data_IF_845396953263
#
_entry.id   IF_845396953263
#
_cell.length_a   1.000
_cell.length_b   1.000
_cell.length_c   1.000
_cell.angle_alpha   90.00
_cell.angle_beta   90.00
_cell.angle_gamma   90.00
#
_symmetry.space_group_name_H-M   'P 1'
#
loop_
_entity.id
_entity.type
_entity.pdbx_description
1 polymer ?
#
# COMPACT_ATOMS: atom_id res chain seq x y z
N UNK A 1 0.03 16.35 -3.62
CA UNK A 1 -1.46 16.54 -2.56
C UNK A 1 -1.09 17.55 -1.46
N UNK A 2 -1.16 18.93 -1.02
CA UNK A 2 -1.38 19.16 -0.14
C UNK A 2 -2.08 18.38 1.28
N UNK A 3 -1.11 17.59 2.29
CA UNK A 3 -1.16 16.71 3.44
C UNK A 3 -2.38 17.59 4.48
N UNK A 4 -2.31 18.91 4.16
CA UNK A 4 -3.35 20.06 4.66
C UNK A 4 -2.56 19.93 6.69
N UNK A 5 -1.24 19.24 6.55
CA UNK A 5 -0.38 19.13 7.88
C UNK A 5 0.71 20.06 7.39
N UNK A 6 0.78 21.05 8.55
CA UNK A 6 2.26 21.71 8.41
C UNK A 6 2.93 22.07 9.44
N UNK A 7 4.67 21.77 9.34
CA UNK A 7 5.01 22.25 10.14
C UNK A 7 5.16 24.12 10.76
N UNK A 8 5.63 24.82 11.95
CA UNK A 8 5.57 25.84 12.11
C UNK A 8 6.57 26.61 11.35
N UNK A 9 7.44 26.27 10.33
CA UNK A 9 8.57 26.54 9.32
C UNK A 9 8.15 26.52 8.49
N UNK A 10 7.13 25.87 8.24
CA UNK A 10 5.91 25.70 6.97
C UNK A 10 5.58 27.23 6.89
N UNK A 11 4.49 27.05 7.62
CA UNK A 11 3.81 27.83 8.12
C UNK A 11 3.96 29.31 7.86
N UNK A 12 5.32 29.66 8.68
CA UNK A 12 6.57 31.11 8.05
C UNK A 12 7.22 31.03 6.83
N UNK A 13 7.20 30.33 6.26
CA UNK A 13 7.62 30.45 4.98
C UNK A 13 6.29 30.82 3.80
N UNK A 14 5.19 30.32 4.56
CA UNK A 14 4.50 30.59 3.75
C UNK A 14 3.47 31.97 4.30
N UNK A 15 4.17 33.17 4.83
CA UNK A 15 4.29 34.39 5.22
C UNK A 15 3.11 34.46 7.09
N UNK A 16 3.02 33.26 7.36
CA UNK A 16 2.21 33.08 8.72
C UNK A 16 3.00 34.05 10.04
N UNK A 17 3.02 34.97 10.32
CA UNK A 17 3.51 35.67 11.09
C UNK A 17 2.42 35.06 12.72
N UNK A 18 3.20 35.24 13.83
CA UNK A 18 2.43 34.73 15.39
C UNK A 18 1.31 35.04 15.36
N UNK A 19 0.59 36.63 14.52
CA UNK A 19 -0.64 36.92 15.26
C UNK A 19 -1.85 36.66 14.25
N UNK A 20 -1.32 36.28 13.35
CA UNK A 20 -1.88 35.34 12.03
C UNK A 20 -2.13 33.67 12.52
N UNK A 21 -1.29 33.58 12.77
CA UNK A 21 -1.24 32.00 13.71
C UNK A 21 -2.28 31.29 14.98
N UNK A 22 -2.26 32.45 15.72
CA UNK A 22 -3.02 32.52 16.97
C UNK A 22 -4.72 32.84 16.41
N UNK A 23 -4.58 33.63 15.62
CA UNK A 23 -6.24 34.06 14.96
C UNK A 23 -6.55 32.67 13.86
N UNK A 24 -5.66 31.95 13.49
CA UNK A 24 -6.49 31.05 12.78
C UNK A 24 -6.57 29.64 13.23
N UNK A 25 -5.92 29.28 14.66
CA UNK A 25 -6.21 28.63 16.05
C UNK A 25 -7.37 29.21 16.41
N UNK A 26 -7.63 30.48 17.00
CA UNK A 26 -8.94 30.40 18.15
C UNK A 26 -9.70 30.65 17.09
N UNK A 27 -10.29 30.60 15.35
CA UNK A 27 -11.07 30.62 14.36
C UNK A 27 -11.35 28.87 14.17
N UNK A 28 -10.57 28.26 14.73
CA UNK A 28 -10.67 26.69 14.54
C UNK A 28 -10.19 26.11 12.72
N UNK A 29 -9.61 27.04 11.95
CA UNK A 29 -8.99 26.92 10.78
C UNK A 29 -7.88 25.98 11.02
N UNK A 30 -7.28 26.50 11.89
CA UNK A 30 -5.81 25.43 12.30
C UNK A 30 -6.05 24.58 13.52
N UNK A 31 -5.71 23.57 13.57
CA UNK A 31 -5.86 22.86 14.68
C UNK A 31 -3.90 22.54 15.45
N UNK A 32 -3.87 22.35 16.35
CA UNK A 32 -2.11 22.31 16.96
C UNK A 32 -2.07 20.62 16.96
N UNK A 33 -1.43 20.04 16.73
CA UNK A 33 -1.46 18.57 16.56
C UNK A 33 -0.13 18.45 17.76
N UNK A 34 0.66 19.11 18.09
CA UNK A 34 1.42 19.24 18.91
C UNK A 34 2.67 20.29 19.00
N UNK A 35 3.49 20.22 19.94
CA UNK A 35 4.81 21.63 19.89
C UNK A 35 5.40 21.84 18.12
N UNK A 36 4.72 22.76 17.27
CA UNK A 36 5.24 23.10 16.63
C UNK A 36 4.42 22.68 14.97
N UNK A 37 3.62 21.94 15.10
CA UNK A 37 2.48 20.94 14.50
C UNK A 37 1.31 21.63 14.00
N UNK A 38 0.75 21.57 13.13
CA UNK A 38 -0.56 22.28 12.73
C UNK A 38 -0.85 21.39 11.29
N UNK A 39 -2.81 21.64 11.58
CA UNK A 39 -3.80 20.85 10.77
C UNK A 39 -4.93 21.28 10.41
N UNK A 40 -4.87 21.46 9.04
CA UNK A 40 -6.48 21.98 8.73
C UNK A 40 -7.24 21.04 8.71
N UNK A 41 -8.61 21.59 8.52
CA UNK A 41 -9.86 20.61 8.43
C UNK A 41 -9.81 19.52 7.32
N UNK A 42 -8.79 19.88 6.74
CA UNK A 42 -8.42 18.94 5.09
C UNK A 42 -7.57 17.81 5.54
N UNK A 43 -7.05 17.87 6.41
CA UNK A 43 -5.84 17.09 6.94
C UNK A 43 -6.38 15.47 6.88
N UNK A 44 -5.91 14.19 6.32
CA UNK A 44 -6.18 13.05 6.47
C UNK A 44 -5.93 12.38 7.51
N UNK A 45 -7.00 12.25 8.78
CA UNK A 45 -6.79 11.48 10.28
C UNK A 45 -5.46 10.97 10.34
N UNK A 46 -5.35 9.73 9.65
CA UNK A 46 -4.17 8.94 9.76
C UNK A 46 -2.95 9.81 10.24
N UNK A 47 -3.00 10.81 9.27
CA UNK A 47 -1.29 11.82 8.81
C UNK A 47 -1.39 12.51 10.47
N UNK A 48 -2.74 13.23 10.46
CA UNK A 48 -2.47 13.97 11.43
C UNK A 48 -2.49 13.40 13.13
N UNK A 49 -2.63 11.82 12.87
CA UNK A 49 -2.76 11.01 13.90
C UNK A 49 -1.49 10.75 14.33
N UNK A 50 -0.37 10.46 13.32
CA UNK A 50 0.93 9.99 13.29
C UNK A 50 1.87 11.33 13.67
N UNK A 51 1.66 12.26 13.19
CA UNK A 51 1.84 13.41 13.75
C UNK A 51 1.83 13.86 15.14
N UNK A 52 0.78 13.95 15.21
CA UNK A 52 0.27 13.77 16.79
C UNK A 52 1.43 13.01 17.71
N UNK A 53 1.42 11.88 17.31
CA UNK A 53 2.36 10.79 18.07
C UNK A 53 3.91 11.22 18.17
N UNK A 54 4.10 12.21 17.43
CA UNK A 54 5.92 12.54 17.54
C UNK A 54 6.69 12.12 16.39
N UNK A 55 5.79 11.57 15.42
CA UNK A 55 6.23 10.42 14.17
C UNK A 55 5.86 10.92 12.98
N UNK A 56 5.85 10.26 11.18
CA UNK A 56 5.57 10.71 10.43
C UNK A 56 4.40 8.96 9.87
N UNK A 57 3.49 9.77 8.91
CA UNK A 57 2.95 8.47 8.79
C UNK A 57 3.67 7.69 7.27
N UNK A 58 3.83 6.19 7.75
CA UNK A 58 4.83 5.20 6.62
C UNK A 58 4.56 3.80 6.41
N UNK A 59 5.37 3.33 6.35
CA UNK A 59 5.14 1.99 6.02
C UNK A 59 4.01 1.59 5.13
N UNK A 60 3.08 0.66 5.91
CA UNK A 60 1.90 0.23 5.36
C UNK A 60 0.66 1.43 5.10
N UNK A 61 0.41 1.99 6.69
CA UNK A 61 -0.26 2.92 6.33
C UNK A 61 -0.12 4.45 5.29
N UNK A 62 1.22 4.43 5.22
CA UNK A 62 1.84 5.57 4.57
C UNK A 62 1.66 4.99 3.35
N UNK A 63 1.94 4.12 2.68
CA UNK A 63 1.63 3.38 1.04
C UNK A 63 0.02 3.50 1.07
N UNK A 64 -0.83 3.21 1.80
CA UNK A 64 -2.41 3.18 1.54
C UNK A 64 -2.75 4.80 1.69
N UNK A 65 -1.72 5.28 2.11
CA UNK A 65 -2.21 6.95 2.10
C UNK A 65 -1.68 7.73 0.52
N UNK A 66 -1.07 6.88 0.27
CA UNK A 66 -0.92 6.90 -1.48
C UNK A 66 -1.43 6.13 -2.61
N UNK A 67 -2.38 5.50 -2.34
CA UNK A 67 -3.43 4.63 -2.93
C UNK A 67 -2.93 3.23 -3.28
N UNK A 68 -1.70 2.61 -2.21
CA UNK A 68 -1.37 1.54 -2.38
C UNK A 68 -2.09 0.41 -1.95
N UNK A 69 -2.35 -0.66 -2.43
CA UNK A 69 -3.12 -1.40 -1.70
C UNK A 69 -2.17 -2.39 -0.80
N UNK A 70 -2.50 -2.48 0.63
CA UNK A 70 -2.32 -2.86 1.73
C UNK A 70 -2.81 -3.59 2.69
N UNK A 71 -2.42 -5.31 3.20
CA UNK A 71 -3.50 -5.79 3.80
C UNK A 71 -3.06 -5.04 5.25
N UNK A 72 -3.02 -4.11 5.52
CA UNK A 72 -2.97 -3.40 6.90
C UNK A 72 -4.16 -3.50 7.85
N UNK A 73 -4.21 -3.16 9.12
CA UNK A 73 -4.64 -3.33 10.09
C UNK A 73 -4.94 -2.54 11.43
N UNK A 74 -3.67 -1.77 10.98
CA UNK A 74 -3.10 -1.34 12.47
C UNK A 74 -2.42 0.37 11.76
N UNK A 75 -2.11 1.30 12.76
CA UNK A 75 -1.71 2.64 12.25
C UNK A 75 -0.10 2.49 12.33
N UNK A 76 0.27 2.82 11.19
CA UNK A 76 2.12 2.44 11.14
C UNK A 76 2.50 3.83 10.86
N UNK A 77 3.62 4.05 12.24
CA UNK A 77 4.15 5.45 12.38
C UNK A 77 5.35 5.19 12.85
N UNK A 78 6.34 5.68 11.72
CA UNK A 78 7.75 6.25 11.66
C UNK A 78 8.27 7.37 12.62
N UNK A 79 8.76 7.01 13.39
CA UNK A 79 9.70 7.93 14.45
C UNK A 79 11.02 7.98 14.47
N UNK A 80 11.59 9.14 13.96
CA UNK A 80 12.50 9.53 14.01
C UNK A 80 13.70 9.55 15.09
N UNK A 81 15.19 8.63 14.87
CA UNK A 81 15.91 8.67 15.52
C UNK A 81 16.11 9.06 17.09
N UNK A 82 16.15 8.33 17.83
CA UNK A 82 16.17 9.50 19.63
C UNK A 82 14.44 9.75 19.94
N UNK A 83 13.71 10.10 18.95
CA UNK A 83 12.53 10.08 19.88
C UNK A 83 11.44 9.04 20.28
N UNK A 84 11.67 9.36 21.48
CA UNK A 84 10.76 8.33 22.90
C UNK A 84 10.00 7.35 22.02
N UNK A 85 9.45 6.39 22.13
CA UNK A 85 8.26 5.44 22.12
C UNK A 85 7.21 6.13 23.27
N UNK A 86 5.87 6.17 22.25
CA UNK A 86 4.69 7.00 22.92
C UNK A 86 4.26 5.87 23.50
N UNK A 87 3.75 5.31 24.89
CA UNK A 87 3.01 4.42 25.35
C UNK A 87 1.52 4.46 24.44
N UNK A 88 0.98 3.73 23.44
CA UNK A 88 0.17 3.62 22.27
C UNK A 88 -0.59 2.70 22.09
N UNK A 89 -1.78 2.09 22.28
CA UNK A 89 -2.11 0.88 21.75
C UNK A 89 -2.86 0.70 20.24
N UNK A 90 -2.82 0.12 19.56
CA UNK A 90 -3.40 -0.18 18.16
C UNK A 90 -2.28 0.53 17.34
N UNK A 91 -1.15 0.38 17.40
CA UNK A 91 -0.32 1.56 16.27
C UNK A 91 1.10 0.39 16.60
N UNK A 92 1.21 0.67 14.89
CA UNK A 92 2.57 -0.13 15.21
C UNK A 92 3.91 1.09 14.64
N UNK A 93 4.64 1.01 15.75
CA UNK A 93 5.75 1.99 15.65
C UNK A 93 7.40 1.44 14.99
N UNK A 94 7.54 1.95 13.65
CA UNK A 94 8.88 1.63 13.15
C UNK A 94 9.81 2.92 13.92
N UNK A 95 11.04 2.77 14.21
CA UNK A 95 12.15 3.45 14.29
C UNK A 95 12.71 3.54 12.81
N UNK A 96 13.02 5.02 12.45
CA UNK A 96 13.60 5.35 11.31
C UNK A 96 15.40 4.46 11.42
N UNK A 97 16.11 4.99 10.28
CA UNK A 97 17.76 5.41 10.97
C UNK A 97 18.20 6.61 10.01
N UNK A 98 17.32 7.17 9.07
CA UNK A 98 17.25 8.21 8.50
C UNK A 98 16.22 9.75 9.05
N UNK A 99 16.38 10.49 10.07
CA UNK A 99 15.39 11.47 9.99
C UNK A 99 14.67 12.22 9.26
N UNK A 100 13.44 12.04 9.44
CA UNK A 100 12.70 13.02 7.93
C UNK A 100 11.66 14.14 9.15
N UNK A 101 11.56 15.32 7.97
CA UNK A 101 10.06 16.23 8.49
C UNK A 101 8.85 16.20 7.91
N UNK A 102 8.80 15.27 7.18
CA UNK A 102 7.80 14.80 6.29
C UNK A 102 6.23 14.68 7.16
N UNK A 103 5.01 15.05 7.24
CA UNK A 103 4.09 14.29 7.90
C UNK A 103 4.22 12.99 6.93
N UNK A 104 3.87 12.78 6.07
CA UNK A 104 3.96 11.33 4.98
C UNK A 104 5.16 11.27 4.87
N UNK A 105 5.45 10.02 4.71
CA UNK A 105 6.87 9.22 3.96
C UNK A 105 6.26 9.24 2.93
N UNK A 106 7.06 9.70 1.40
CA UNK A 106 7.59 9.54 0.39
C UNK A 106 7.56 8.15 0.12
N UNK A 107 6.57 7.70 -1.36
CA UNK A 107 6.34 6.53 -1.50
C UNK A 107 6.96 5.28 -1.59
N UNK A 108 8.85 5.79 -1.75
CA UNK A 108 10.18 5.09 -2.15
C UNK A 108 10.29 4.67 -0.13
N UNK A 109 10.09 5.72 0.52
CA UNK A 109 10.75 5.21 1.75
C UNK A 109 9.29 4.64 2.80
N UNK A 110 8.24 4.68 2.35
CA UNK A 110 7.29 3.73 2.63
C UNK A 110 7.03 2.64 2.25
N UNK A 111 7.21 2.22 1.12
CA UNK A 111 7.66 0.78 0.47
C UNK A 111 8.77 0.21 1.04
N UNK A 112 10.03 0.61 1.19
CA UNK A 112 10.87 0.22 1.83
C UNK A 112 10.90 -0.50 3.72
N UNK A 113 10.09 0.47 4.01
CA UNK A 113 10.24 0.34 5.51
C UNK A 113 9.08 -1.34 5.41
N UNK A 114 8.05 -0.95 4.49
CA UNK A 114 7.01 -1.82 4.42
C UNK A 114 7.76 -2.99 4.30
N UNK A 115 8.59 -3.45 2.73
CA UNK A 115 9.46 -4.50 2.57
C UNK A 115 10.43 -4.86 3.82
N UNK A 116 11.20 -3.87 4.33
CA UNK A 116 11.84 -4.04 5.56
C UNK A 116 11.20 -5.25 6.86
N UNK A 117 10.17 -4.59 7.17
CA UNK A 117 9.41 -5.10 8.14
C UNK A 117 8.98 -6.05 8.17
N UNK A 118 8.05 -6.29 7.18
CA UNK A 118 6.73 -7.52 7.24
C UNK A 118 6.84 -8.60 6.46
N UNK A 119 6.20 -9.18 6.30
CA UNK A 119 6.94 -10.60 5.79
C UNK A 119 7.09 -10.48 3.75
N UNK A 120 7.50 -11.22 3.63
CA UNK A 120 7.61 -11.29 2.00
C UNK A 120 6.20 -11.34 1.02
N UNK A 121 5.53 -11.41 1.72
CA UNK A 121 3.58 -11.77 0.71
C UNK A 121 3.52 -9.92 0.73
N UNK A 122 3.51 -9.50 1.74
CA UNK A 122 3.67 -7.87 1.94
C UNK A 122 4.25 -7.20 1.14
N UNK A 123 5.44 -7.62 1.17
CA UNK A 123 6.66 -6.90 0.39
C UNK A 123 6.15 -6.60 -1.26
N UNK A 124 6.06 -7.59 -1.77
CA UNK A 124 5.39 -8.34 -2.64
C UNK A 124 3.93 -7.34 -3.17
N UNK A 125 2.97 -8.01 -2.55
CA UNK A 125 2.04 -6.55 -2.40
C UNK A 125 2.07 -5.54 -2.82
N UNK A 126 2.85 -4.87 -2.02
CA UNK A 126 3.03 -3.50 -1.47
C UNK A 126 3.57 -2.44 -2.84
N UNK A 127 4.48 -3.65 -3.50
CA UNK A 127 5.63 -2.63 -4.33
C UNK A 127 4.63 -3.13 -5.75
N UNK A 128 4.30 -4.50 -6.20
CA UNK A 128 3.61 -4.53 -7.45
C UNK A 128 2.18 -3.67 -7.20
N UNK A 129 1.44 -3.59 -6.43
CA UNK A 129 0.11 -2.32 -6.47
C UNK A 129 0.96 -0.90 -6.63
N UNK A 130 2.42 -0.80 -6.18
CA UNK A 130 2.77 0.53 -6.69
C UNK A 130 3.44 0.66 -8.34
N UNK A 131 3.81 -0.42 -8.21
CA UNK A 131 4.20 -0.04 -10.19
C UNK A 131 2.28 0.04 -10.93
N UNK A 132 1.58 -0.89 -10.59
CA UNK A 132 0.29 -0.61 -10.88
C UNK A 132 -0.24 0.65 -11.40
N UNK A 133 0.08 1.02 -10.61
CA UNK A 133 -0.52 2.49 -10.06
C UNK A 133 0.40 3.99 -10.61
N UNK A 134 1.49 3.36 -11.14
CA UNK A 134 2.96 4.50 -11.68
C UNK A 134 3.23 4.92 -10.71
N UNK A 135 3.40 4.48 -9.33
CA UNK A 135 3.86 5.33 -8.74
C UNK A 135 5.57 5.33 -8.68
N UNK A 136 6.21 4.04 -9.11
CA UNK A 136 7.46 3.47 -9.24
C UNK A 136 7.11 2.58 -10.52
N UNK A 137 8.35 3.04 -11.01
CA UNK A 137 8.77 2.16 -12.04
C UNK A 137 9.18 0.47 -12.16
N UNK A 138 9.37 -0.14 -13.14
CA UNK A 138 9.98 -1.95 -12.62
C UNK A 138 11.31 -1.71 -12.18
N UNK A 139 12.15 -0.74 -12.97
CA UNK A 139 13.28 -1.20 -12.18
C UNK A 139 13.54 -0.41 -10.95
N UNK A 140 12.96 0.58 -10.09
CA UNK A 140 13.26 0.94 -9.59
C UNK A 140 12.72 0.24 -7.98
N UNK A 141 11.16 -0.58 -8.32
CA UNK A 141 11.19 -2.26 -7.36
C UNK A 141 12.13 -2.97 -7.49
N UNK A 142 12.40 -3.13 -8.88
CA UNK A 142 13.69 -4.75 -7.97
C UNK A 142 14.86 -4.19 -7.82
N UNK A 143 15.01 -2.60 -7.65
CA UNK A 143 16.49 -2.28 -6.98
C UNK A 143 16.18 -2.38 -5.54
N UNK A 144 14.60 -1.96 -5.09
CA UNK A 144 14.18 -1.80 -3.99
C UNK A 144 13.65 -3.41 -3.16
N UNK A 145 13.51 -4.32 -4.07
CA UNK A 145 13.36 -5.26 -3.72
C UNK A 145 15.33 -6.45 -3.40
N UNK A 146 15.73 -6.05 -4.30
CA UNK A 146 17.40 -6.41 -4.65
C UNK A 146 17.89 -5.71 -2.92
N UNK A 147 17.93 -4.91 -2.50
CA UNK A 147 18.21 -3.99 -1.52
C UNK A 147 17.62 -4.33 -0.05
N UNK A 148 16.66 -5.22 0.02
CA UNK A 148 15.78 -5.91 1.00
C UNK A 148 17.02 -6.85 1.92
N UNK A 149 16.10 -6.71 2.97
CA UNK A 149 17.38 -8.04 4.37
C UNK A 149 17.23 -9.66 3.00
N UNK A 150 18.72 -9.46 3.66
CA UNK A 150 19.33 -10.97 2.69
C UNK A 150 18.51 -12.28 2.84
N UNK A 151 17.78 -12.54 4.05
CA UNK A 151 16.71 -13.40 4.21
C UNK A 151 15.46 -13.80 3.79
N UNK A 152 15.17 -12.29 2.68
CA UNK A 152 13.86 -12.42 2.18
C UNK A 152 14.34 -12.06 0.77
N UNK A 153 15.45 -12.01 0.35
CA UNK A 153 16.05 -12.17 -1.04
C UNK A 153 15.13 -12.91 -2.27
N UNK A 154 15.75 -13.74 -2.02
CA UNK A 154 15.62 -15.66 -2.58
C UNK A 154 14.39 -15.48 -2.82
N UNK A 155 13.36 -14.82 -1.89
CA UNK A 155 11.48 -15.45 -2.16
C UNK A 155 10.66 -13.69 -2.85
N UNK A 156 11.27 -13.14 -2.69
CA UNK A 156 11.29 -11.85 -3.01
C UNK A 156 11.19 -11.74 -4.45
N UNK A 157 12.12 -12.87 -5.45
CA UNK A 157 12.40 -12.90 -6.68
C UNK A 157 10.60 -13.33 -7.62
N UNK A 158 10.30 -13.41 -6.79
CA UNK A 158 8.68 -13.61 -7.33
C UNK A 158 8.14 -12.78 -7.80
N UNK A 159 8.80 -11.91 -7.56
CA UNK A 159 7.87 -10.10 -7.80
C UNK A 159 7.51 -10.04 -9.44
N UNK A 160 6.65 -10.30 -9.54
CA UNK A 160 5.54 -10.24 -10.96
C UNK A 160 4.65 -8.89 -11.20
N UNK A 161 4.55 -8.46 -12.71
CA UNK A 161 4.07 -7.31 -12.91
C UNK A 161 2.08 -7.73 -13.65
N UNK A 162 1.46 -7.08 -13.41
CA UNK A 162 0.23 -7.53 -13.53
C UNK A 162 -0.66 -8.01 -12.54
N UNK A 163 -0.23 -8.13 -11.50
CA UNK A 163 -1.26 -8.86 -10.55
C UNK A 163 -2.49 -7.23 -10.33
N UNK A 164 -3.80 -7.48 -10.13
CA UNK A 164 -4.54 -6.41 -10.68
C UNK A 164 -5.03 -5.85 -9.20
N UNK A 165 -4.58 -6.57 -7.97
CA UNK A 165 -5.01 -6.48 -6.57
C UNK A 165 -3.91 -7.35 -5.29
N UNK A 166 -3.83 -6.62 -4.18
CA UNK A 166 -3.20 -7.46 -3.70
C UNK A 166 -3.62 -8.91 -3.34
N UNK A 167 -4.62 -9.21 -3.47
CA UNK A 167 -5.45 -10.70 -3.36
C UNK A 167 -4.99 -11.56 -4.71
N UNK A 168 -4.63 -10.90 -5.88
CA UNK A 168 -4.00 -11.76 -7.04
C UNK A 168 -2.80 -12.05 -6.59
N UNK A 169 -2.01 -11.00 -6.17
CA UNK A 169 -0.34 -11.49 -5.74
C UNK A 169 -0.30 -12.12 -4.54
N UNK A 170 -1.09 -12.57 -3.36
CA UNK A 170 -1.17 -13.39 -2.51
C UNK A 170 -1.26 -14.85 -3.03
N UNK A 171 -2.29 -14.88 -3.87
CA UNK A 171 -3.09 -16.42 -4.54
C UNK A 171 -2.03 -16.71 -5.35
N UNK A 172 -1.44 -16.07 -6.18
CA UNK A 172 -0.21 -16.34 -7.19
C UNK A 172 0.99 -16.86 -6.44
N UNK A 173 1.22 -15.81 -5.44
CA UNK A 173 2.73 -16.26 -4.47
C UNK A 173 2.27 -17.65 -4.06
N UNK A 174 1.17 -18.10 -3.03
CA UNK A 174 0.78 -19.32 -2.65
C UNK A 174 1.13 -20.60 -3.70
N UNK A 175 0.71 -20.19 -4.99
CA UNK A 175 0.59 -21.23 -6.04
C UNK A 175 2.06 -21.36 -6.15
N UNK A 176 2.67 -20.22 -6.61
CA UNK A 176 4.08 -20.49 -7.21
C UNK A 176 5.33 -20.83 -6.15
N UNK A 177 4.93 -20.80 -4.82
CA UNK A 177 5.85 -21.62 -3.63
C UNK A 177 5.27 -22.98 -3.87
N UNK A 178 4.24 -23.43 -4.38
CA UNK A 178 4.44 -25.29 -4.76
C UNK A 178 4.28 -25.46 -5.79
N UNK A 179 5.08 -24.63 -6.43
CA UNK A 179 5.76 -24.74 -7.91
C UNK A 179 4.86 -25.00 -9.06
N UNK A 180 3.78 -24.61 -8.99
CA UNK A 180 3.11 -24.44 -9.91
C UNK A 180 3.13 -23.37 -10.58
N UNK A 181 2.77 -23.25 -12.28
CA UNK A 181 2.91 -22.16 -13.05
C UNK A 181 2.22 -21.08 -13.18
N UNK A 182 1.89 -20.08 -12.64
CA UNK A 182 0.84 -18.58 -12.81
C UNK A 182 0.85 -17.83 -13.22
N UNK A 183 -0.24 -17.47 -14.30
CA UNK A 183 -0.04 -16.40 -15.31
C UNK A 183 -0.82 -15.12 -14.83
N UNK A 184 -0.78 -14.22 -14.14
CA UNK A 184 -1.76 -13.09 -14.44
C UNK A 184 -2.05 -12.75 -15.67
N UNK A 185 -3.58 -11.91 -15.66
CA UNK A 185 -4.14 -11.45 -16.18
C UNK A 185 -4.37 -11.61 -17.87
N UNK A 186 -4.40 -12.80 -17.66
CA UNK A 186 -4.62 -13.43 -19.16
C UNK A 186 -6.07 -13.10 -20.32
N UNK A 187 -5.95 -13.24 -21.66
CA UNK A 187 -6.90 -13.24 -22.24
C UNK A 187 -7.14 -14.45 -22.94
N UNK A 188 -8.04 -15.01 -22.69
CA UNK A 188 -8.76 -16.14 -22.82
C UNK A 188 -10.32 -16.31 -24.02
N UNK A 189 -9.80 -16.46 -25.42
CA UNK A 189 -10.30 -16.65 -26.49
C UNK A 189 -12.16 -17.10 -25.93
N UNK A 190 -13.65 -16.60 -26.03
CA UNK A 190 -14.68 -16.99 -25.73
C UNK A 190 -14.72 -16.90 -24.03
N UNK A 191 -13.65 -16.36 -23.08
CA UNK A 191 -14.04 -16.46 -21.90
C UNK A 191 -13.73 -14.71 -21.80
N UNK A 192 -12.84 -13.89 -22.05
CA UNK A 192 -12.35 -13.16 -22.03
C UNK A 192 -10.77 -13.21 -20.85
N UNK A 193 -10.87 -11.60 -20.15
CA UNK A 193 -9.58 -11.42 -19.44
C UNK A 193 -9.88 -12.11 -18.08
N UNK A 194 -9.02 -12.68 -17.65
CA UNK A 194 -9.34 -13.54 -16.12
C UNK A 194 -7.73 -13.15 -15.37
N UNK A 195 -8.06 -13.49 -14.04
CA UNK A 195 -7.27 -12.71 -13.15
C UNK A 195 -6.10 -13.63 -13.24
N UNK A 196 -6.20 -15.07 -12.56
CA UNK A 196 -4.81 -15.79 -12.92
C UNK A 196 -5.43 -17.16 -13.36
N UNK A 197 -4.51 -17.59 -14.56
CA UNK A 197 -4.31 -19.03 -14.80
C UNK A 197 -3.39 -19.97 -14.33
N UNK A 198 -3.50 -20.94 -13.97
CA UNK A 198 -2.86 -21.82 -13.46
C UNK A 198 -2.70 -23.09 -13.81
N UNK A 199 -1.54 -23.17 -14.82
CA UNK A 199 -1.41 -24.66 -15.87
C UNK A 199 -1.21 -24.25 -16.97
N UNK A 200 -1.93 -25.20 -17.67
CA UNK A 200 -3.15 -24.59 -18.89
C UNK A 200 -4.38 -23.94 -18.77
N UNK A 201 -5.21 -24.69 -17.43
CA UNK A 201 -6.69 -24.89 -17.60
C UNK A 201 -7.76 -24.28 -16.25
N UNK A 202 -6.51 -24.42 -15.15
CA UNK A 202 -7.46 -23.68 -13.82
C UNK A 202 -7.35 -22.22 -13.78
N UNK A 203 -8.84 -21.29 -13.83
CA UNK A 203 -8.46 -20.26 -14.07
C UNK A 203 -9.63 -20.16 -12.76
N UNK A 204 -8.82 -18.95 -11.95
CA UNK A 204 -8.89 -18.48 -10.06
C UNK A 204 -9.50 -16.64 -10.74
N UNK A 205 -10.62 -16.46 -10.36
CA UNK A 205 -11.23 -14.82 -9.87
C UNK A 205 -10.33 -14.27 -8.89
N UNK A 206 -10.17 -13.39 -8.45
CA UNK A 206 -9.89 -12.66 -7.07
C UNK A 206 -10.93 -11.65 -6.89
N UNK A 207 -12.42 -12.17 -6.43
CA UNK A 207 -13.33 -11.05 -6.03
C UNK A 207 -12.91 -10.23 -5.33
N UNK A 208 -12.53 -8.57 -5.45
CA UNK A 208 -12.12 -7.50 -4.79
C UNK A 208 -13.38 -6.51 -3.96
N UNK A 209 -13.42 -7.05 -2.65
CA UNK A 209 -14.49 -6.01 -2.12
C UNK A 209 -14.32 -4.87 -2.54
N UNK A 210 -14.17 -3.97 -3.08
CA UNK A 210 -13.85 -2.80 -3.38
C UNK A 210 -15.19 -2.38 -4.83
N UNK A 211 -15.45 -3.82 -5.36
CA UNK A 211 -16.53 -3.84 -6.54
C UNK A 211 -17.94 -3.88 -6.29
N UNK A 212 -18.10 -3.98 -4.62
CA UNK A 212 -19.17 -4.03 -4.12
C UNK A 212 -20.16 -2.70 -3.92
N UNK A 213 -19.20 -1.26 -4.28
CA UNK A 213 -20.23 -0.68 -4.25
C UNK A 213 -20.39 0.38 -6.18
N UNK A 214 -21.81 -0.57 -6.58
CA UNK A 214 -22.63 -0.19 -7.63
C UNK A 214 -22.82 -1.62 -8.30
N UNK A 215 -24.02 -1.59 -7.65
CA UNK A 215 -24.86 -3.04 -8.74
C UNK A 215 -25.12 -3.04 -10.04
N UNK A 216 -23.78 -3.59 -10.63
CA UNK A 216 -24.37 -4.22 -11.56
C UNK A 216 -23.75 -5.54 -12.05
N UNK A 217 -24.01 -6.27 -12.15
CA UNK A 217 -23.85 -8.26 -12.41
C UNK A 217 -22.99 -9.00 -11.62
N UNK A 218 -23.69 -8.85 -10.27
CA UNK A 218 -24.06 -10.29 -9.48
C UNK A 218 -24.20 -11.48 -10.40
N UNK A 219 -24.47 -11.58 -11.66
CA UNK A 219 -24.80 -12.95 -12.64
C UNK A 219 -23.76 -13.17 -13.65
N UNK A 220 -22.74 -13.44 -12.93
CA UNK A 220 -22.02 -14.51 -14.14
C UNK A 220 -21.69 -15.92 -12.95
N UNK A 221 -22.73 -15.91 -11.82
CA UNK A 221 -22.57 -17.17 -11.06
C UNK A 221 -22.76 -18.25 -11.69
N UNK A 222 -22.18 -19.18 -11.79
CA UNK A 222 -22.18 -20.96 -11.58
C UNK A 222 -22.32 -21.59 -13.29
N UNK A 223 -21.99 -20.93 -14.41
CA UNK A 223 -22.45 -22.14 -15.32
C UNK A 223 -21.01 -22.04 -16.37
N UNK A 224 -19.89 -22.72 -15.94
CA UNK A 224 -18.77 -23.02 -16.63
C UNK A 224 -18.11 -24.55 -16.24
N UNK A 225 -18.77 -25.02 -14.81
CA UNK A 225 -18.51 -26.25 -14.55
C UNK A 225 -18.90 -27.62 -15.74
N UNK A 226 -19.45 -26.89 -17.18
CA UNK A 226 -19.84 -28.33 -17.61
C UNK A 226 -18.94 -27.85 -19.26
N UNK A 227 -18.25 -27.03 -19.28
CA UNK A 227 -17.22 -26.72 -20.70
C UNK A 227 -16.11 -27.46 -20.71
N UNK A 228 -15.77 -28.58 -19.65
CA UNK A 228 -14.70 -29.41 -19.42
C UNK A 228 -15.13 -30.98 -20.04
N UNK A 229 -16.20 -31.28 -20.55
CA UNK A 229 -17.24 -32.14 -20.81
C UNK A 229 -16.35 -33.18 -22.13
N UNK A 230 -15.60 -32.34 -23.04
CA UNK A 230 -15.69 -32.50 -24.49
C UNK A 230 -14.56 -31.82 -24.96
N UNK A 231 -13.46 -32.62 -24.44
CA UNK A 231 -11.99 -33.58 -24.92
C UNK A 231 -12.15 -34.75 -24.64
N UNK A 232 -12.82 -35.07 -26.06
CA UNK A 232 -13.18 -36.65 -26.64
C UNK A 232 -11.98 -36.56 -27.08
N UNK A 233 -10.62 -38.12 -26.95
CA UNK A 233 -10.33 -38.31 -27.49
C UNK A 233 -11.20 -39.22 -28.44
N UNK A 234 -10.81 -39.11 -29.94
CA UNK A 234 -9.29 -40.04 -30.14
C UNK A 234 -9.13 -39.49 -31.62
N UNK A 235 -8.34 -40.19 -32.48
CA UNK A 235 -7.74 -41.25 -32.76
C UNK A 235 -5.89 -40.95 -32.52
#
# INVERSE_FOLDING_TARGET
>A
MDSGIYSLADLRERGLDRQRLNALLEGGSLTRLRKGWYATARAAAPVARAVALGGTLGCLSGCEQHGIWTPNRQLHVMLNPGVPRPAVAGVQLHRLTRATHAPLAPVMDGLREAIARHDVETGLIVTESAVNLGLIGEPAARDLLGSAPAAKRASLTHFMLGAGSGSETRVRLFLQQRRFTVRPQVFIPGVGRVDLLVGESLIIECDSEQHHAAGARYRMDRVRDLASGDLATPP
#
